data_IF_523871423653
#
_entry.id   IF_523871423653
#
_cell.length_a   1.000
_cell.length_b   1.000
_cell.length_c   1.000
_cell.angle_alpha   90.00
_cell.angle_beta   90.00
_cell.angle_gamma   90.00
#
_symmetry.space_group_name_H-M   'P 1'
#
loop_
_entity.id
_entity.type
_entity.pdbx_description
1 polymer ?
#
# COMPACT_ATOMS: atom_id res chain seq x y z
N UNK A 1 29.14 11.08 43.08
CA UNK A 1 30.02 11.21 41.72
C UNK A 1 29.72 9.85 40.58
N UNK A 2 29.29 8.89 41.29
CA UNK A 2 28.63 7.76 40.61
C UNK A 2 28.02 8.30 39.66
N UNK A 3 26.79 8.40 39.70
CA UNK A 3 25.62 9.38 38.48
C UNK A 3 26.69 10.11 37.58
N UNK A 4 27.17 10.78 38.15
CA UNK A 4 27.66 11.91 37.20
C UNK A 4 28.85 11.14 35.68
N UNK A 5 29.62 10.02 36.26
CA UNK A 5 30.53 9.49 35.18
C UNK A 5 28.97 9.05 34.45
N UNK A 6 28.08 8.10 34.67
CA UNK A 6 26.96 7.62 33.79
C UNK A 6 26.71 8.51 33.09
N UNK A 7 25.84 9.70 33.41
CA UNK A 7 25.54 10.61 32.58
C UNK A 7 26.67 11.28 31.60
N UNK A 8 27.66 11.25 32.00
CA UNK A 8 29.09 11.39 30.95
C UNK A 8 28.52 10.46 29.72
N UNK A 9 28.81 9.13 30.20
CA UNK A 9 29.19 8.03 29.15
C UNK A 9 27.81 7.98 28.55
N UNK A 10 26.62 8.18 29.23
CA UNK A 10 25.11 8.34 28.26
C UNK A 10 25.38 9.47 27.43
N UNK A 11 25.84 10.53 27.61
CA UNK A 11 26.15 11.90 26.73
C UNK A 11 26.68 11.74 25.95
N UNK A 12 27.95 11.00 25.82
CA UNK A 12 28.93 10.59 24.64
C UNK A 12 28.39 9.66 23.86
N UNK A 13 27.75 8.76 24.43
CA UNK A 13 27.14 7.44 23.73
C UNK A 13 25.81 8.16 22.62
N UNK A 14 25.14 8.90 23.30
CA UNK A 14 24.19 9.61 22.43
C UNK A 14 24.92 10.62 21.23
N UNK A 15 25.88 11.46 21.50
CA UNK A 15 26.26 12.49 20.61
C UNK A 15 27.24 11.34 19.34
N UNK A 16 27.88 10.27 20.29
CA UNK A 16 28.32 9.49 18.86
C UNK A 16 27.07 8.19 17.96
N UNK A 17 25.77 8.18 19.01
CA UNK A 17 25.04 7.92 17.52
C UNK A 17 24.66 8.91 16.77
N UNK A 18 24.51 10.06 17.62
CA UNK A 18 23.81 10.64 16.41
C UNK A 18 25.04 11.75 14.79
N UNK A 19 26.09 11.60 15.79
CA UNK A 19 27.42 11.96 14.70
C UNK A 19 27.33 10.96 13.37
N UNK A 20 27.01 9.79 13.70
CA UNK A 20 27.22 8.19 13.35
C UNK A 20 25.98 8.43 12.22
N UNK A 21 24.66 8.51 12.70
CA UNK A 21 23.57 9.43 11.61
C UNK A 21 24.00 10.21 10.47
N UNK A 22 24.50 11.27 11.24
CA UNK A 22 24.88 12.37 10.23
C UNK A 22 26.10 12.18 9.15
N UNK A 23 26.58 11.26 9.41
CA UNK A 23 27.70 10.70 8.58
C UNK A 23 26.89 9.98 7.62
N UNK A 24 26.30 8.89 7.94
CA UNK A 24 25.23 8.50 7.50
C UNK A 24 24.29 8.43 6.09
N UNK A 25 23.46 9.50 6.61
CA UNK A 25 22.82 10.89 5.82
C UNK A 25 24.16 11.34 4.79
N UNK A 26 24.90 11.90 4.95
CA UNK A 26 25.61 12.34 4.38
C UNK A 26 26.29 11.65 3.18
N UNK A 27 27.09 10.28 4.03
CA UNK A 27 27.19 9.55 2.63
C UNK A 27 26.39 8.66 2.03
N UNK A 28 25.14 8.53 2.31
CA UNK A 28 24.02 8.39 1.32
C UNK A 28 23.54 9.29 0.27
N UNK A 29 23.72 10.76 0.88
CA UNK A 29 23.29 11.67 0.18
C UNK A 29 24.92 12.07 -0.95
N UNK A 30 25.70 11.57 -0.72
CA UNK A 30 26.94 11.77 -1.72
C UNK A 30 26.47 10.59 -2.43
N UNK A 31 26.37 9.60 -2.39
CA UNK A 31 25.88 8.46 -3.14
C UNK A 31 24.76 8.79 -3.97
N UNK A 32 23.80 9.67 -3.91
CA UNK A 32 22.96 9.44 -4.52
C UNK A 32 23.30 11.10 -5.26
N UNK A 33 24.03 11.81 -4.67
CA UNK A 33 24.16 12.72 -6.14
C UNK A 33 24.95 12.53 -6.70
N UNK A 34 25.49 11.63 -6.83
CA UNK A 34 26.57 10.72 -7.51
C UNK A 34 25.75 10.23 -8.91
N UNK A 35 24.59 10.11 -8.68
CA UNK A 35 23.37 9.78 -10.01
C UNK A 35 23.84 11.10 -10.37
N UNK A 36 24.63 11.63 -11.42
CA UNK A 36 23.86 12.49 -12.27
C UNK A 36 22.35 12.63 -12.64
N UNK A 37 21.92 14.02 -12.79
CA UNK A 37 20.50 14.41 -12.98
C UNK A 37 20.22 13.94 -14.96
N UNK A 38 19.55 12.93 -14.72
CA UNK A 38 19.21 11.96 -15.88
C UNK A 38 19.43 13.51 -16.94
N UNK A 39 19.89 13.70 -18.23
CA UNK A 39 19.64 14.77 -18.69
C UNK A 39 18.63 14.52 -19.58
N UNK A 40 17.68 15.64 -19.80
CA UNK A 40 16.20 15.62 -20.80
C UNK A 40 16.52 14.71 -22.13
N UNK A 41 17.19 13.13 -22.01
CA UNK A 41 17.25 12.30 -23.33
C UNK A 41 15.54 12.23 -23.39
N UNK A 42 14.77 13.26 -24.77
CA UNK A 42 13.27 12.55 -24.43
C UNK A 42 13.22 10.91 -24.10
N UNK A 43 12.14 10.64 -23.35
CA UNK A 43 12.22 9.42 -23.15
C UNK A 43 11.74 8.74 -24.70
N UNK A 44 12.45 7.48 -24.78
CA UNK A 44 12.39 6.38 -26.31
C UNK A 44 11.11 6.64 -25.82
N UNK A 45 10.52 6.92 -27.58
CA UNK A 45 8.68 6.25 -27.66
C UNK A 45 8.40 5.68 -27.15
N UNK A 46 7.45 5.32 -25.53
CA UNK A 46 7.04 4.32 -25.16
C UNK A 46 6.07 3.53 -26.13
N UNK A 47 6.90 2.30 -25.70
CA UNK A 47 6.40 0.90 -26.30
C UNK A 47 5.45 1.01 -25.91
N UNK A 48 3.75 0.83 -26.48
CA UNK A 48 3.03 0.75 -25.72
C UNK A 48 2.61 -1.16 -25.17
N UNK A 49 3.04 -1.15 -23.70
CA UNK A 49 2.81 -2.16 -23.22
C UNK A 49 1.52 -3.10 -23.23
N UNK A 50 2.03 -4.30 -23.49
CA UNK A 50 0.13 -5.10 -23.89
C UNK A 50 0.05 -5.03 -22.68
N UNK A 51 -0.98 -4.88 -22.12
CA UNK A 51 -1.28 -5.30 -20.96
C UNK A 51 -2.30 -6.57 -20.83
N UNK A 52 -2.59 -7.22 -21.59
CA UNK A 52 -2.88 -8.32 -22.24
C UNK A 52 -2.39 -9.53 -21.99
N UNK A 53 -1.37 -9.38 -21.68
CA UNK A 53 -0.20 -10.87 -21.63
C UNK A 53 0.19 -10.63 -20.27
N UNK A 54 -0.78 -9.70 -19.42
CA UNK A 54 -0.04 -9.87 -18.21
C UNK A 54 -0.71 -9.54 -16.81
N UNK A 55 -2.31 -10.88 -17.11
CA UNK A 55 -2.75 -10.73 -16.04
C UNK A 55 -2.45 -11.87 -14.70
N UNK A 56 -2.46 -10.66 -13.47
CA UNK A 56 -1.92 -11.31 -12.57
C UNK A 56 -0.52 -10.99 -12.33
N UNK A 57 -0.03 -10.06 -12.51
CA UNK A 57 1.51 -9.41 -12.63
C UNK A 57 1.29 -7.96 -12.15
N UNK A 58 1.81 -7.33 -11.07
CA UNK A 58 1.51 -5.67 -10.61
C UNK A 58 2.22 -5.14 -11.51
N UNK A 59 1.95 -4.20 -11.78
CA UNK A 59 2.66 -3.26 -12.96
C UNK A 59 2.78 -1.74 -11.54
N UNK A 60 3.97 -1.45 -11.52
CA UNK A 60 4.75 -0.55 -11.08
C UNK A 60 4.99 0.55 -11.47
N UNK A 61 4.18 1.85 -11.21
CA UNK A 61 4.26 3.22 -12.28
C UNK A 61 5.28 4.15 -11.43
N UNK A 62 5.56 3.43 -10.11
CA UNK A 62 6.63 5.03 -9.69
C UNK A 62 7.74 5.31 -9.75
N UNK A 63 8.14 4.44 -11.06
CA UNK A 63 9.44 4.71 -11.79
C UNK A 63 9.43 5.77 -12.77
N UNK A 64 7.98 5.98 -13.25
CA UNK A 64 7.71 6.66 -14.47
C UNK A 64 7.11 5.86 -15.71
N UNK A 65 7.92 4.53 -15.59
CA UNK A 65 7.96 3.40 -16.45
C UNK A 65 6.62 2.17 -16.55
N UNK A 66 5.65 1.72 -16.60
CA UNK A 66 5.28 0.44 -16.35
C UNK A 66 6.33 -0.72 -16.16
N UNK A 67 6.54 -0.88 -14.79
CA UNK A 67 7.67 -2.08 -14.36
C UNK A 67 6.52 -3.38 -13.64
N UNK A 68 6.53 -4.17 -15.25
CA UNK A 68 5.80 -5.74 -14.42
C UNK A 68 6.84 -6.17 -13.59
N UNK A 69 5.95 -6.39 -12.11
CA UNK A 69 6.53 -7.44 -11.32
C UNK A 69 6.11 -8.84 -11.07
N UNK A 70 7.03 -9.91 -10.76
CA UNK A 70 6.73 -11.15 -10.94
C UNK A 70 6.82 -11.95 -9.76
N UNK A 71 6.55 -11.42 -8.35
CA UNK A 71 7.76 -11.69 -7.57
C UNK A 71 6.21 -12.80 -6.35
N UNK A 72 6.77 -13.83 -6.19
CA UNK A 72 5.94 -14.97 -5.06
C UNK A 72 4.99 -14.29 -4.14
N UNK A 73 5.65 -13.08 -3.26
CA UNK A 73 4.91 -12.80 -2.75
C UNK A 73 3.82 -11.39 -2.58
N UNK A 74 3.65 -10.78 -3.65
CA UNK A 74 2.77 -10.08 -4.80
C UNK A 74 1.89 -11.32 -5.35
N UNK A 75 2.13 -12.01 -5.87
CA UNK A 75 1.00 -12.84 -6.29
C UNK A 75 0.15 -13.68 -4.84
N UNK A 76 0.61 -14.62 -3.85
CA UNK A 76 0.62 -14.42 -2.75
C UNK A 76 -0.74 -13.67 -1.90
N UNK A 77 -0.31 -12.56 -2.24
CA UNK A 77 -0.73 -11.21 -1.81
C UNK A 77 -2.39 -10.91 -2.25
N UNK A 78 -2.19 -11.31 -3.66
CA UNK A 78 -3.64 -11.21 -5.31
C UNK A 78 -4.11 -12.55 -5.14
N UNK A 79 -3.86 -13.59 -4.24
CA UNK A 79 -4.61 -14.67 -4.58
C UNK A 79 -5.64 -14.66 -3.15
N UNK A 80 -4.77 -14.56 -2.11
CA UNK A 80 -5.13 -14.02 -0.82
C UNK A 80 -6.83 -12.94 -0.80
N UNK A 81 -6.30 -12.45 -1.86
CA UNK A 81 -7.26 -10.72 -1.34
C UNK A 81 -8.45 -11.21 -2.44
N UNK A 82 -7.91 -12.38 -3.59
CA UNK A 82 -9.16 -12.65 -4.44
C UNK A 82 -10.27 -13.72 -3.39
N UNK A 83 -9.76 -13.87 -3.10
CA UNK A 83 -10.55 -15.51 -1.86
C UNK A 83 -11.46 -14.29 -0.88
N UNK A 84 -10.71 -13.35 -0.26
CA UNK A 84 -11.33 -12.34 0.70
C UNK A 84 -12.20 -11.42 0.19
N UNK A 85 -12.22 -11.29 -1.32
CA UNK A 85 -13.55 -10.81 -2.12
C UNK A 85 -14.26 -12.08 -2.34
N UNK A 86 -14.16 -12.95 -2.56
CA UNK A 86 -14.97 -13.73 -3.24
C UNK A 86 -16.26 -14.28 -1.81
N UNK A 87 -15.33 -14.34 -0.77
CA UNK A 87 -16.05 -14.41 0.28
C UNK A 87 -17.08 -13.39 0.68
N UNK A 88 -16.58 -12.42 0.81
CA UNK A 88 -17.81 -10.91 1.13
C UNK A 88 -18.24 -10.29 0.28
N UNK A 89 -18.71 -11.45 -1.26
CA UNK A 89 -19.94 -10.89 -2.05
C UNK A 89 -20.63 -11.64 -1.81
N UNK A 90 -20.72 -13.23 -1.94
CA UNK A 90 -21.25 -14.20 -1.32
C UNK A 90 -22.43 -14.09 -0.77
N UNK A 91 -22.78 -13.12 -0.11
CA UNK A 91 -24.08 -12.57 0.82
C UNK A 91 -24.74 -11.69 0.18
N UNK A 92 -23.80 -10.65 -0.50
CA UNK A 92 -24.41 -9.30 -1.29
C UNK A 92 -24.94 -9.50 -2.23
N UNK A 93 -26.67 -9.68 -2.46
CA UNK A 93 -28.31 -9.36 -3.62
C UNK A 93 -27.70 -8.26 -3.61
N UNK A 94 -27.79 -7.72 -4.65
CA UNK A 94 -27.90 -6.22 -5.55
C UNK A 94 -29.64 -6.79 -5.92
N UNK A 95 -30.60 -6.90 -5.43
CA UNK A 95 -31.56 -7.22 -6.18
C UNK A 95 -32.26 -5.83 -6.11
N UNK A 96 -33.84 -5.54 -6.67
CA UNK A 96 -34.64 -4.50 -6.42
C UNK A 96 -35.49 -4.82 -4.93
N UNK A 97 -34.90 -4.19 -4.57
CA UNK A 97 -35.88 -4.02 -3.06
C UNK A 97 -37.03 -4.76 -3.03
N UNK A 98 -37.46 -6.32 -2.82
CA UNK A 98 -38.69 -6.54 -2.37
C UNK A 98 -39.47 -5.80 -1.98
N UNK A 99 -40.60 -5.50 -1.80
CA UNK A 99 -42.03 -5.11 -2.24
C UNK A 99 -42.37 -5.67 -0.41
N UNK A 100 -41.56 -4.93 0.38
CA UNK A 100 -42.57 -5.29 1.96
C UNK A 100 -43.86 -5.50 1.68
N UNK A 101 -44.70 -6.57 1.87
CA UNK A 101 -45.51 -6.56 1.68
C UNK A 101 -46.66 -6.11 3.31
N UNK A 102 -47.52 -4.88 3.61
CA UNK A 102 -47.99 -4.12 4.32
C UNK A 102 -48.65 -5.45 5.20
N UNK A 103 -48.06 -5.21 6.77
CA UNK A 103 -48.89 -6.63 7.62
C UNK A 103 -50.35 -6.40 7.75
N UNK A 104 -50.92 -7.48 8.10
CA UNK A 104 -52.23 -7.45 7.63
C UNK A 104 -53.03 -6.45 8.59
N UNK A 105 -53.72 -5.96 8.11
CA UNK A 105 -54.55 -4.50 9.35
C UNK A 105 -55.18 -5.60 10.26
N UNK A 106 -55.36 -5.42 11.55
CA UNK A 106 -56.26 -5.61 12.44
C UNK A 106 -57.61 -5.66 12.06
N UNK A 107 -58.44 -6.71 12.23
CA UNK A 107 -59.72 -7.07 11.69
C UNK A 107 -60.01 -6.03 13.27
N UNK A 108 -61.11 -4.42 12.08
CA UNK A 108 -61.84 -3.99 12.97
C UNK A 108 -62.81 -4.66 13.68
N UNK A 109 -63.35 -4.84 14.96
CA UNK A 109 -64.33 -5.11 15.99
C UNK A 109 -65.64 -4.79 15.38
N UNK A 110 -66.00 -6.56 15.46
CA UNK A 110 -67.65 -6.44 15.11
C UNK A 110 -69.08 -5.54 15.37
N UNK A 111 -69.48 -4.42 14.91
CA UNK A 111 -70.65 -3.44 16.31
C UNK A 111 -71.59 -4.81 16.32
N UNK A 112 -72.04 -4.53 17.63
CA UNK A 112 -72.97 -5.39 18.35
C UNK A 112 -74.31 -4.83 18.12
#
# INVERSE_FOLDING_TARGET
MRRAKEIMVLLALLLGMMAFVLWHVLDRRARTRATPPVALTPPPPAVPVDLTKHDGLTIDLSSGRPVVKDSAEDRAALAQAKQEMDEAVKGVTFGPPKKQTPPPEPAAPKPD
#
